data_IF_009456691261
#
_entry.id   IF_009456691261
#
_cell.length_a   1.000
_cell.length_b   1.000
_cell.length_c   1.000
_cell.angle_alpha   90.00
_cell.angle_beta   90.00
_cell.angle_gamma   90.00
#
_symmetry.space_group_name_H-M   'P 1'
#
loop_
_entity.id
_entity.type
_entity.pdbx_description
1 polymer ?
#
# COMPACT_ATOMS: atom_id res chain seq x y z
N UNK A 1 -1.65 6.37 -21.99
CA UNK A 1 -0.46 4.88 -21.76
C UNK A 1 -0.42 3.90 -22.49
N UNK A 2 0.24 3.21 -22.83
CA UNK A 2 0.60 1.26 -23.08
C UNK A 2 -0.10 0.60 -22.18
N UNK A 3 -0.86 -0.07 -22.56
CA UNK A 3 -0.97 -1.54 -21.87
C UNK A 3 -0.08 -1.46 -21.22
N UNK A 4 0.16 -2.22 -19.53
CA UNK A 4 1.05 -2.59 -18.71
C UNK A 4 1.74 -1.44 -18.14
N UNK A 5 1.42 0.17 -18.22
CA UNK A 5 2.04 0.67 -17.98
C UNK A 5 1.42 1.08 -15.89
N UNK A 6 2.53 1.37 -15.56
CA UNK A 6 2.63 1.55 -13.80
C UNK A 6 2.03 2.92 -13.67
N UNK A 7 1.46 2.96 -12.58
CA UNK A 7 1.42 4.63 -11.99
C UNK A 7 1.21 4.67 -10.04
N UNK A 8 1.36 5.25 -9.72
CA UNK A 8 1.24 5.40 -8.15
C UNK A 8 -0.26 6.53 -8.28
N UNK A 9 -1.51 5.83 -7.87
CA UNK A 9 -2.51 6.92 -7.00
C UNK A 9 -2.52 6.88 -5.64
N UNK A 10 -2.44 8.30 -5.40
CA UNK A 10 -2.71 8.46 -4.29
C UNK A 10 -4.45 8.44 -3.46
N UNK A 11 -4.33 8.00 -2.40
CA UNK A 11 -5.65 7.20 -1.66
C UNK A 11 -6.57 8.47 -1.54
N UNK A 12 -8.12 8.91 -1.58
CA UNK A 12 -8.90 9.54 -1.68
C UNK A 12 -8.99 10.04 0.12
N UNK A 13 -9.30 8.68 0.94
CA UNK A 13 -8.67 8.13 2.34
C UNK A 13 -7.77 7.46 3.12
N UNK A 14 -6.67 8.02 3.70
CA UNK A 14 -5.66 6.73 4.21
C UNK A 14 -6.07 5.53 4.65
N UNK A 15 -7.03 5.57 5.76
CA UNK A 15 -6.90 5.00 6.89
C UNK A 15 -8.26 3.76 6.30
N UNK A 16 -9.05 3.79 5.67
CA UNK A 16 -10.07 2.94 5.11
C UNK A 16 -9.06 2.19 3.94
N UNK A 17 -8.20 3.20 3.20
CA UNK A 17 -7.37 2.60 2.53
C UNK A 17 -6.60 1.55 2.90
N UNK A 18 -5.90 1.93 3.67
CA UNK A 18 -4.91 0.46 4.39
C UNK A 18 -5.62 -0.69 4.95
N UNK A 19 -6.73 -0.29 5.55
CA UNK A 19 -7.40 -1.42 5.71
C UNK A 19 -7.75 -2.53 4.96
N UNK A 20 -7.66 -2.20 3.16
CA UNK A 20 -8.10 -3.16 2.56
C UNK A 20 -6.69 -3.72 2.53
N UNK A 21 -5.80 -3.66 2.69
CA UNK A 21 -4.24 -4.66 2.54
C UNK A 21 -3.47 -4.94 3.42
N UNK A 22 -3.09 -6.57 3.48
CA UNK A 22 -2.02 -7.07 4.28
C UNK A 22 -0.92 -6.21 4.66
N UNK A 23 0.06 -5.46 3.53
CA UNK A 23 0.94 -5.45 3.56
C UNK A 23 1.19 -3.58 2.96
N UNK A 24 2.49 -3.19 3.85
CA UNK A 24 3.00 -2.02 2.85
C UNK A 24 4.42 -2.28 2.29
N UNK A 25 4.31 -2.01 0.96
CA UNK A 25 5.90 -2.31 0.70
C UNK A 25 6.91 -0.64 0.72
N UNK A 26 7.75 -0.36 1.46
CA UNK A 26 8.55 0.18 1.73
C UNK A 26 9.39 0.55 0.52
N UNK A 27 9.43 1.47 -0.23
CA UNK A 27 10.33 1.96 -1.46
C UNK A 27 11.67 2.97 -0.84
N UNK A 28 12.49 2.41 -1.44
CA UNK A 28 13.90 3.52 -1.01
C UNK A 28 14.92 3.44 -2.12
N UNK A 29 15.12 4.60 -2.61
CA UNK A 29 15.92 4.37 -3.88
C UNK A 29 15.53 3.59 -4.69
N UNK A 30 14.03 3.55 -5.12
CA UNK A 30 13.46 2.83 -6.67
C UNK A 30 13.49 1.38 -6.08
N UNK A 31 13.82 0.93 -5.28
CA UNK A 31 13.82 -0.56 -4.75
C UNK A 31 13.10 -0.80 -3.44
N UNK A 32 12.43 -1.96 -3.59
CA UNK A 32 12.07 -2.67 -2.21
C UNK A 32 12.72 -2.74 -1.28
N UNK A 33 12.57 -1.89 0.14
CA UNK A 33 13.47 -1.90 0.90
C UNK A 33 12.98 -2.89 2.73
N UNK A 34 11.69 -2.97 2.48
CA UNK A 34 11.05 -3.45 3.38
C UNK A 34 9.28 -4.01 3.03
N UNK A 35 8.80 -4.58 4.00
CA UNK A 35 7.87 -4.76 3.96
C UNK A 35 7.31 -5.22 5.07
N UNK A 36 6.20 -4.13 5.26
CA UNK A 36 5.54 -4.42 6.79
C UNK A 36 4.17 -4.74 6.63
N UNK A 37 3.69 -5.68 7.90
CA UNK A 37 2.39 -6.22 7.79
C UNK A 37 1.44 -5.15 8.71
N UNK A 38 -0.35 -5.32 7.67
CA UNK A 38 -1.34 -4.20 8.55
C UNK A 38 -1.44 -4.73 9.67
N UNK A 39 -0.59 -4.66 10.95
CA UNK A 39 -0.62 -5.45 11.94
C UNK A 39 -2.06 -5.80 12.84
N UNK A 40 -2.53 -4.89 12.68
CA UNK A 40 -4.28 -4.31 13.10
C UNK A 40 -5.11 -4.40 12.08
N UNK A 41 -4.77 -4.80 10.90
CA UNK A 41 -6.24 -5.24 10.11
C UNK A 41 -7.27 -5.60 10.19
N UNK A 42 -8.19 -4.63 9.59
CA UNK A 42 -9.26 -5.86 10.05
C UNK A 42 -9.87 -5.42 11.76
N UNK A 43 -8.74 -4.88 12.62
CA UNK A 43 -9.04 -4.98 14.37
C UNK A 43 -9.83 -4.09 14.30
N UNK A 44 -11.71 -4.52 14.56
CA UNK A 44 -13.10 -3.63 14.55
C UNK A 44 -13.72 -4.94 15.15
N UNK A 45 -13.44 -4.38 16.57
CA UNK A 45 -14.16 -4.95 17.84
C UNK A 45 -16.18 -5.26 17.37
#
# INVERSE_FOLDING_TARGET
LPLGSKIKLIPGHCDPTVNLFDWYVGIRAGKVEALWSVAARGAST
#
